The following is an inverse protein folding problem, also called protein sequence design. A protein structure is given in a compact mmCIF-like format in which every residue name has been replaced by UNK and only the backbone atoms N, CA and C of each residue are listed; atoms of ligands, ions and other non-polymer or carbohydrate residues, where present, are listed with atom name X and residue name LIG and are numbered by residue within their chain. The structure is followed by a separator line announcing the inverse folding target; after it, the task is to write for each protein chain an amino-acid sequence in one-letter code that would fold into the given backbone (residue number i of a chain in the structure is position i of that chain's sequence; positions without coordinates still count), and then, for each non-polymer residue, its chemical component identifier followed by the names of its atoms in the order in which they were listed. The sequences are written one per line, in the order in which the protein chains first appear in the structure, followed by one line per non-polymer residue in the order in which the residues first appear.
data_IF_344618813906
#
_entry.id   IF_344618813906
#
_cell.length_a   1.000
_cell.length_b   1.000
_cell.length_c   1.000
_cell.angle_alpha   90.00
_cell.angle_beta   90.00
_cell.angle_gamma   90.00
#
_symmetry.space_group_name_H-M   'P 1'
#
loop_
_entity.id
_entity.type
_entity.pdbx_description
1 polymer ?
#
# COMPACT_ATOMS: atom_id res chain seq x y z
N UNK A 1 10.05 -13.98 9.77
CA UNK A 1 8.92 -13.63 9.59
C UNK A 1 8.67 -13.07 10.77
N UNK A 2 8.88 -12.04 11.68
CA UNK A 2 8.67 -11.43 12.42
C UNK A 2 6.72 -11.59 13.03
N UNK A 3 6.66 -11.87 14.58
CA UNK A 3 5.41 -12.16 14.91
C UNK A 3 4.20 -11.04 14.36
N UNK A 4 4.77 -9.36 14.32
CA UNK A 4 4.17 -8.42 14.12
C UNK A 4 3.65 -8.36 12.67
N UNK A 5 4.63 -9.04 11.99
CA UNK A 5 4.57 -8.63 10.36
C UNK A 5 3.36 -9.90 9.85
N UNK A 6 3.60 -11.10 10.43
CA UNK A 6 2.68 -12.17 10.47
C UNK A 6 1.09 -11.90 10.78
N UNK A 7 1.09 -10.71 11.93
CA UNK A 7 -0.40 -10.64 12.65
C UNK A 7 -0.58 -9.43 12.05
N UNK A 8 0.44 -8.53 10.63
CA UNK A 8 -0.25 -7.26 10.81
C UNK A 8 -0.58 -7.67 9.19
N UNK A 9 -0.06 -9.08 8.34
CA UNK A 9 -0.35 -9.90 6.85
C UNK A 9 -1.65 -10.73 7.05
N UNK A 10 -1.67 -11.14 8.43
CA UNK A 10 -2.98 -11.62 9.24
C UNK A 10 -4.14 -10.89 8.40
N UNK A 11 -4.42 -9.72 9.50
CA UNK A 11 -5.11 -8.81 9.58
C UNK A 11 -5.69 -7.98 7.63
N UNK A 12 -4.23 -7.44 6.85
CA UNK A 12 -4.10 -6.99 5.50
C UNK A 12 -5.01 -7.95 4.92
N UNK A 13 -4.62 -9.32 4.84
CA UNK A 13 -5.33 -10.27 4.00
C UNK A 13 -6.54 -10.73 4.30
N UNK A 14 -7.47 -10.83 5.30
CA UNK A 14 -8.44 -10.67 5.85
C UNK A 14 -9.45 -9.39 5.57
N UNK A 15 -8.89 -8.44 5.42
CA UNK A 15 -9.18 -6.77 5.03
C UNK A 15 -9.63 -7.07 3.35
N UNK A 16 -9.02 -7.31 2.80
CA UNK A 16 -8.29 -7.49 1.45
C UNK A 16 -9.76 -8.64 1.32
N UNK A 17 -9.90 -9.66 1.65
CA UNK A 17 -11.18 -11.05 1.09
C UNK A 17 -12.49 -10.24 1.68
N UNK A 18 -12.54 -10.15 2.89
CA UNK A 18 -13.76 -9.85 3.20
C UNK A 18 -14.32 -8.74 2.36
N UNK A 19 -13.48 -7.60 1.63
CA UNK A 19 -13.81 -6.54 0.90
C UNK A 19 -14.64 -7.01 -0.35
N UNK A 20 -13.78 -7.96 -0.81
CA UNK A 20 -14.03 -8.54 -2.00
C UNK A 20 -15.37 -9.24 -1.37
N UNK A 21 -15.68 -9.94 -0.89
CA UNK A 21 -16.76 -10.85 -0.31
C UNK A 21 -17.52 -9.61 -0.36
N UNK A 22 -17.64 -8.29 0.05
CA UNK A 22 -18.43 -7.78 0.38
C UNK A 22 -18.94 -7.34 -0.86
N UNK A 23 -18.06 -6.75 -2.02
CA UNK A 23 -18.55 -5.91 -3.35
C UNK A 23 -18.99 -7.12 -4.25
N UNK A 24 -18.29 -7.94 -4.32
CA UNK A 24 -19.03 -9.17 -5.10
C UNK A 24 -19.95 -9.50 -5.18
N UNK A 25 -21.15 -9.83 -4.20
CA UNK A 25 -22.00 -10.07 -3.16
C UNK A 25 -21.86 -11.54 -3.19
N UNK A 26 -22.84 -12.20 -2.00
CA UNK A 26 -23.00 -13.43 -2.12
C UNK A 26 -22.70 -14.69 -3.01
N UNK A 27 -23.13 -14.57 -4.30
CA UNK A 27 -22.76 -14.83 -5.35
C UNK A 27 -22.16 -15.15 -6.39
N UNK A 28 -21.54 -14.46 -5.97
CA UNK A 28 -20.30 -14.25 -7.69
C UNK A 28 -18.48 -14.98 -7.09
N UNK A 29 -18.28 -15.71 -7.89
CA UNK A 29 -17.24 -16.62 -7.18
C UNK A 29 -16.19 -16.53 -7.99
N UNK A 30 -15.57 -15.82 -8.69
CA UNK A 30 -14.88 -15.45 -9.38
C UNK A 30 -13.75 -14.51 -8.76
N UNK A 31 -13.19 -15.26 -7.89
CA UNK A 31 -11.73 -14.84 -7.48
C UNK A 31 -10.73 -14.68 -7.89
N UNK A 32 -10.25 -15.13 -8.87
CA UNK A 32 -8.93 -15.00 -9.95
C UNK A 32 -8.63 -13.78 -10.53
N UNK A 33 -9.40 -13.31 -10.75
CA UNK A 33 -9.23 -11.59 -11.18
C UNK A 33 -9.17 -10.73 -10.21
N UNK A 34 -8.60 -11.19 -8.55
CA UNK A 34 -7.93 -10.32 -7.80
C UNK A 34 -6.35 -10.54 -7.48
N UNK A 35 -5.55 -9.84 -7.21
CA UNK A 35 -4.31 -10.44 -7.30
C UNK A 35 -3.77 -10.86 -5.91
N UNK A 36 -4.53 -10.46 -4.90
CA UNK A 36 -4.42 -11.50 -3.42
C UNK A 36 -5.16 -12.34 -2.83
N UNK A 37 -5.85 -12.95 -4.47
CA UNK A 37 -6.86 -14.21 -3.95
C UNK A 37 -5.42 -15.30 -5.02
N UNK A 38 -6.05 -16.53 -4.12
CA UNK A 38 -6.12 -18.08 -5.40
C UNK A 38 -4.63 -18.19 -4.92
N UNK A 39 -4.00 -18.35 -3.86
CA UNK A 39 -2.42 -18.78 -3.66
C UNK A 39 -1.44 -17.78 -4.03
N UNK A 40 -1.64 -16.67 -4.66
CA UNK A 40 -0.97 -15.39 -5.14
C UNK A 40 -0.28 -14.60 -3.81
N UNK A 41 0.84 -14.62 -4.17
CA UNK A 41 1.62 -13.71 -3.02
C UNK A 41 1.95 -12.19 -3.45
N UNK A 42 2.06 -11.52 -2.33
CA UNK A 42 2.56 -10.05 -2.83
C UNK A 42 3.17 -9.81 -1.94
N UNK A 43 4.33 -8.85 -2.26
CA UNK A 43 4.96 -8.09 -1.25
C UNK A 43 4.76 -6.44 -1.35
N UNK A 44 3.82 -6.02 0.10
CA UNK A 44 3.23 -4.72 0.28
C UNK A 44 4.60 -3.63 0.47
N UNK A 45 5.15 -2.60 0.34
CA UNK A 45 5.93 -1.61 0.23
C UNK A 45 4.65 -0.66 1.49
N UNK A 46 5.01 -0.01 2.30
CA UNK A 46 4.62 1.52 3.25
C UNK A 46 6.02 2.23 3.04
N UNK A 47 6.42 3.22 2.16
CA UNK A 47 7.31 4.30 1.86
C UNK A 47 6.84 5.43 2.97
N UNK A 48 7.22 5.41 3.69
CA UNK A 48 7.40 6.61 4.44
C UNK A 48 8.12 8.09 3.34
N UNK A 49 7.02 9.11 3.48
CA UNK A 49 7.63 10.29 2.48
C UNK A 49 7.29 11.64 3.50
N UNK A 50 7.81 12.41 2.93
CA UNK A 50 7.31 13.83 3.57
C UNK A 50 6.13 14.19 3.71
N UNK A 51 5.54 14.81 5.19
CA UNK A 51 4.14 15.32 4.57
C UNK A 51 4.55 16.75 5.05
N UNK A 52 3.56 17.74 4.25
CA UNK A 52 3.74 19.13 4.14
C UNK A 52 2.38 19.68 4.94
N UNK A 53 1.65 18.92 5.50
CA UNK A 53 0.38 19.08 5.95
C UNK A 53 0.99 19.44 7.57
N UNK A 54 0.41 20.41 8.36
CA UNK A 54 0.78 20.75 9.99
C UNK A 54 0.06 19.92 10.61
N UNK A 55 -0.13 18.51 10.15
CA UNK A 55 -0.78 17.27 11.25
C UNK A 55 0.29 17.01 12.20
N UNK A 56 0.56 17.53 13.29
CA UNK A 56 1.75 16.85 13.87
C UNK A 56 1.50 15.33 14.40
N UNK A 57 0.26 14.83 14.18
CA UNK A 57 0.02 13.34 14.94
C UNK A 57 0.02 12.28 13.80
N UNK A 58 -0.06 12.36 13.06
CA UNK A 58 0.28 11.70 11.30
C UNK A 58 1.73 11.47 10.80
N UNK A 59 1.70 10.77 10.01
CA UNK A 59 2.72 10.42 9.40
C UNK A 59 2.55 9.93 7.90
N UNK A 60 3.42 10.37 6.59
CA UNK A 60 2.45 10.39 5.65
C UNK A 60 3.25 8.79 5.01
N UNK A 61 2.40 8.03 4.33
CA UNK A 61 3.53 7.04 3.52
C UNK A 61 2.20 6.64 2.20
N UNK A 62 3.43 6.26 1.28
CA UNK A 62 2.95 5.41 -0.09
C UNK A 62 2.99 4.13 -0.07
N UNK A 63 1.94 3.34 -0.22
CA UNK A 63 1.48 2.38 -0.23
C UNK A 63 0.88 1.88 -1.21
N UNK A 64 1.77 0.44 -2.14
CA UNK A 64 1.66 -0.30 -3.10
C UNK A 64 2.15 -1.81 -3.01
N UNK A 65 1.62 -2.56 -4.10
CA UNK A 65 2.01 -4.13 -3.62
C UNK A 65 2.37 -4.31 -5.10
N UNK A 66 3.65 -5.32 -4.89
CA UNK A 66 4.25 -6.38 -6.10
C UNK A 66 3.98 -7.19 -5.97
N UNK A 67 3.94 -8.12 -6.90
CA UNK A 67 3.69 -9.65 -7.03
C UNK A 67 5.14 -10.03 -6.94
N UNK A 68 4.67 -11.11 -6.30
CA UNK A 68 5.91 -11.84 -5.52
C UNK A 68 5.84 -13.67 -5.42
N UNK A 69 6.73 -14.01 -4.95
CA UNK A 69 6.84 -15.17 -4.21
C UNK A 69 6.58 -15.72 -2.86
N UNK A 70 6.53 -14.37 -1.74
CA UNK A 70 5.89 -14.87 -0.67
C UNK A 70 5.22 -13.49 -0.35
N UNK A 71 4.39 -13.59 0.73
CA UNK A 71 3.80 -12.38 1.13
C UNK A 71 4.70 -11.64 2.38
N UNK A 72 5.01 -10.60 1.99
CA UNK A 72 5.75 -9.81 3.16
C UNK A 72 5.53 -8.35 3.03
N UNK A 73 5.73 -7.39 4.06
CA UNK A 73 5.65 -6.05 4.49
C UNK A 73 7.30 -5.45 4.48
N UNK A 74 7.23 -4.68 3.40
CA UNK A 74 8.89 -3.78 3.44
C UNK A 74 8.35 -2.55 3.83
N UNK A 75 8.86 -1.99 4.84
CA UNK A 75 9.04 -0.58 5.04
C UNK A 75 10.05 0.20 4.74
N UNK A 76 10.20 1.25 4.29
CA UNK A 76 11.11 2.36 3.93
C UNK A 76 10.86 3.74 4.65
N UNK A 77 12.12 4.23 4.74
CA UNK A 77 11.53 6.04 5.38
C UNK A 77 12.53 6.51 4.40
N UNK A 78 11.71 7.59 3.58
CA UNK A 78 12.37 8.39 2.70
C UNK A 78 11.98 9.91 3.41
N UNK A 79 11.43 9.97 4.56
CA UNK A 79 10.81 11.59 4.76
C UNK A 79 11.78 12.55 4.98
N UNK A 80 12.86 12.56 4.99
CA UNK A 80 14.00 13.13 5.65
C UNK A 80 14.64 13.72 3.65
N UNK A 81 14.63 12.65 2.58
CA UNK A 81 15.34 12.71 1.09
C UNK A 81 13.80 13.32 0.60
N UNK A 82 12.73 13.22 1.07
CA UNK A 82 11.67 13.82 0.52
C UNK A 82 11.16 15.66 0.98
N UNK A 83 11.97 15.62 1.68
CA UNK A 83 11.38 16.93 1.79
C UNK A 83 11.98 17.77 1.07
N UNK A 84 12.07 18.22 0.06
CA UNK A 84 12.41 19.02 -0.83
C UNK A 84 11.25 19.89 -1.73
N UNK A 85 11.08 21.04 -2.31
CA UNK A 85 10.19 22.23 -2.82
C UNK A 85 9.40 21.46 -4.13
N UNK A 86 10.91 20.30 -4.73
CA UNK A 86 10.14 19.90 -5.93
C UNK A 86 8.90 18.53 -5.49
N UNK A 87 9.30 18.01 -4.42
CA UNK A 87 8.60 16.68 -3.66
C UNK A 87 6.96 17.43 -3.23
N UNK A 88 7.27 18.72 -2.35
CA UNK A 88 6.19 18.84 -2.12
C UNK A 88 5.19 19.41 -2.91
N UNK A 89 5.58 19.83 -3.80
CA UNK A 89 4.26 20.36 -4.73
C UNK A 89 3.72 19.03 -5.70
N UNK A 90 4.22 17.99 -5.45
CA UNK A 90 3.59 16.71 -6.24
C UNK A 90 3.64 15.81 -5.19
N UNK A 91 3.52 15.94 -3.58
CA UNK A 91 2.93 15.09 -2.62
C UNK A 91 1.83 14.79 -2.72
N UNK A 92 0.89 15.29 -3.16
CA UNK A 92 -0.89 14.94 -3.13
C UNK A 92 -0.92 14.06 -4.02
N UNK A 93 -0.25 13.61 -5.54
CA UNK A 93 -0.36 13.08 -6.45
C UNK A 93 -0.34 11.43 -6.35
N UNK A 94 -0.58 10.50 -6.28
CA UNK A 94 0.08 9.07 -5.98
C UNK A 94 1.36 8.70 -7.09
N UNK A 95 0.72 9.16 -8.59
CA UNK A 95 1.47 8.46 -9.45
C UNK A 95 2.98 9.33 -9.52
N UNK A 96 2.73 11.11 -9.29
CA UNK A 96 3.71 11.55 -9.24
C UNK A 96 4.59 11.41 -8.63
N UNK A 97 4.18 10.71 -7.08
CA UNK A 97 5.21 10.34 -5.86
C UNK A 97 6.32 9.17 -6.26
N UNK A 98 4.98 8.34 -6.58
CA UNK A 98 5.78 6.98 -7.51
C UNK A 98 6.85 7.32 -8.40
N UNK A 99 6.92 8.33 -9.21
CA UNK A 99 7.63 8.15 -10.56
C UNK A 99 9.10 9.30 -9.92
N UNK A 100 8.40 10.17 -8.73
CA UNK A 100 9.34 10.79 -8.41
C UNK A 100 10.84 9.54 -7.29
N UNK A 101 9.76 8.94 -6.96
CA UNK A 101 10.86 7.82 -5.65
C UNK A 101 11.58 7.45 -6.77
N UNK A 102 11.53 6.77 -7.97
CA UNK A 102 12.02 5.72 -9.00
C UNK A 102 13.25 7.17 -9.71
N UNK A 103 12.55 8.24 -10.02
CA UNK A 103 13.49 9.20 -10.84
C UNK A 103 14.90 9.74 -9.83
N UNK A 104 14.36 9.62 -8.97
CA UNK A 104 15.67 9.66 -8.10
C UNK A 104 16.04 9.01 -7.11
N UNK A 105 16.38 7.64 -7.95
CA UNK A 105 16.60 6.09 -7.06
C UNK A 105 16.39 5.51 -5.60
N UNK A 106 15.35 5.93 -5.47
CA UNK A 106 14.94 5.55 -3.92
C UNK A 106 14.46 4.38 -3.98
N UNK A 107 13.74 3.91 -5.38
CA UNK A 107 13.26 2.86 -5.67
C UNK A 107 13.91 2.36 -7.17
N UNK A 108 14.21 1.30 -7.31
CA UNK A 108 14.73 0.70 -8.43
C UNK A 108 13.41 0.68 -9.62
N UNK A 109 13.99 1.24 -10.94
CA UNK A 109 12.96 1.30 -11.76
C UNK A 109 12.18 0.21 -12.37
N UNK A 110 13.53 -1.40 -11.98
CA UNK A 110 12.41 -2.66 -12.11
C UNK A 110 11.43 -3.03 -11.58
N UNK A 111 10.71 -1.81 -10.04
CA UNK A 111 10.23 -2.36 -9.37
C UNK A 111 8.76 -1.78 -10.25
N UNK A 112 8.81 -0.83 -11.11
CA UNK A 112 7.47 -0.25 -12.20
C UNK A 112 6.71 -1.25 -12.55
N UNK A 113 7.50 -2.25 -13.59
CA UNK A 113 6.61 -3.56 -13.84
C UNK A 113 6.07 -4.40 -13.14
N UNK A 114 6.30 -4.55 -11.75
CA UNK A 114 5.61 -5.39 -11.06
C UNK A 114 4.90 -4.69 -9.90
N UNK A 115 4.38 -3.47 -9.85
CA UNK A 115 3.62 -2.85 -8.97
C UNK A 115 2.19 -3.03 -10.00
N UNK A 116 1.58 -3.37 -8.85
CA UNK A 116 -0.10 -3.64 -9.14
C UNK A 116 -0.60 -2.56 -9.16
N UNK A 117 -0.88 -1.84 -9.71
CA UNK A 117 -1.31 -0.34 -10.07
C UNK A 117 -2.40 -0.08 -9.37
N UNK A 118 -3.40 -1.02 -8.88
CA UNK A 118 -4.87 -0.95 -7.92
C UNK A 118 -4.59 -0.21 -6.58
N UNK A 119 -2.96 -0.80 -6.21
CA UNK A 119 -2.61 -0.94 -5.02
C UNK A 119 -1.78 0.36 -4.43
N UNK A 120 -1.47 1.61 -5.30
CA UNK A 120 -1.00 2.33 -5.06
C UNK A 120 -2.12 3.57 -4.43
N UNK A 121 -1.83 3.81 -3.27
CA UNK A 121 -2.53 4.58 -2.25
C UNK A 121 -1.47 5.50 -1.07
N UNK A 122 -1.74 6.78 -1.09
CA UNK A 122 -1.42 7.73 0.10
C UNK A 122 -2.32 6.89 1.04
N UNK A 123 -1.49 6.98 2.41
CA UNK A 123 -1.91 6.38 3.30
C UNK A 123 -1.45 7.66 4.88
N UNK A 124 -1.52 7.88 6.04
CA UNK A 124 -1.37 8.03 7.22
C UNK A 124 -1.60 7.33 8.17
N UNK A 125 -0.06 7.06 8.73
CA UNK A 125 -0.24 6.51 10.15
C UNK A 125 -0.13 7.20 11.04
N UNK A 126 -0.43 7.16 12.59
CA UNK A 126 -0.09 7.83 13.95
C UNK A 126 1.78 7.53 13.95
N UNK A 127 2.01 8.85 14.55
CA UNK A 127 3.15 9.35 14.47
C UNK A 127 3.61 8.15 15.55
N UNK A 128 4.63 7.93 16.22
CA UNK A 128 5.73 7.10 17.19
C UNK A 128 4.40 5.53 17.54
N UNK A 129 3.89 5.11 16.74
CA UNK A 129 3.15 3.91 17.06
C UNK A 129 3.86 3.37 15.84
N UNK A 130 4.30 1.76 16.02
CA UNK A 130 4.66 0.79 15.24
C UNK A 130 3.50 0.28 13.89
N UNK A 131 4.21 0.54 12.80
CA UNK A 131 3.03 0.60 11.73
C UNK A 131 2.50 -0.82 11.66
N UNK A 132 2.67 -1.96 12.19
CA UNK A 132 2.55 -3.04 11.79
C UNK A 132 1.26 -3.06 12.68
N UNK A 133 1.44 -2.78 14.25
CA UNK A 133 0.38 -2.51 14.87
C UNK A 133 -0.85 -1.48 14.82
N UNK A 134 -0.85 -1.20 13.77
CA UNK A 134 -2.34 0.02 13.31
C UNK A 134 -3.18 -0.81 12.41
N UNK A 135 -3.66 -1.47 12.56
CA UNK A 135 -4.70 -2.71 12.03
C UNK A 135 -5.80 -1.95 11.24
N UNK A 136 -6.51 -0.52 11.49
CA UNK A 136 -7.32 0.26 11.37
C UNK A 136 -6.71 0.41 9.75
N UNK A 137 -5.78 1.22 10.03
CA UNK A 137 -5.16 1.73 8.44
C UNK A 137 -4.17 0.71 7.45
N UNK A 138 -3.87 -0.75 8.71
CA UNK A 138 -4.15 -1.26 7.29
C UNK A 138 -4.74 -2.15 6.69
N UNK A 139 -5.92 -2.79 7.23
CA UNK A 139 -7.33 -2.62 6.53
C UNK A 139 -7.54 -1.74 5.57
N UNK A 140 -7.45 -0.49 6.09
CA UNK A 140 -8.41 0.56 5.21
C UNK A 140 -7.18 0.38 3.49
N UNK A 141 -5.82 0.37 3.86
CA UNK A 141 -4.92 0.33 2.72
C UNK A 141 -5.95 -0.83 1.88
N UNK A 142 -6.00 -1.73 2.18
CA UNK A 142 -6.25 -3.03 1.37
C UNK A 142 -7.92 -3.45 1.06
N UNK A 143 -8.68 -2.76 2.01
CA UNK A 143 -10.10 -2.00 1.46
C UNK A 143 -10.03 -1.48 -0.20
N UNK A 144 -9.27 -0.31 -0.36
CA UNK A 144 -9.03 0.86 -1.24
C UNK A 144 -8.74 -0.24 -2.04
N UNK A 145 -7.40 -0.96 -1.86
CA UNK A 145 -7.11 -1.64 -3.03
C UNK A 145 -7.87 -3.08 -3.79
N UNK A 146 -8.59 -3.51 -2.95
CA UNK A 146 -9.50 -4.70 -3.49
C UNK A 146 -10.75 -3.90 -4.02
N UNK A 147 -11.24 -2.40 -3.65
CA UNK A 147 -12.28 -2.21 -4.32
C UNK A 147 -11.52 -1.60 -5.39
N UNK A 148 -10.16 -1.30 -5.76
CA UNK A 148 -10.30 -1.04 -7.16
C UNK A 148 -9.74 -1.93 -7.97
N UNK A 149 -9.13 -3.19 -7.89
CA UNK A 149 -9.30 -3.45 -8.39
C UNK A 149 -10.65 -4.22 -8.97
N UNK A 150 -11.77 -4.10 -8.25
CA UNK A 150 -13.06 -4.87 -8.84
C UNK A 150 -13.79 -3.53 -9.68
N UNK A 151 -13.45 -2.42 -9.36
CA UNK A 151 -13.63 -0.90 -10.47
C UNK A 151 -13.00 -1.07 -11.70
N UNK A 152 -11.71 -1.77 -12.11
CA UNK A 152 -11.19 -1.42 -13.36
C UNK A 152 -11.67 -2.65 -14.17
N UNK A 153 -12.16 -4.03 -13.63
CA UNK A 153 -12.66 -4.81 -14.17
C UNK A 153 -14.18 -5.20 -15.19
N UNK A 154 -14.57 -3.60 -14.48
CA UNK A 154 -16.32 -3.44 -14.65
C UNK A 154 -16.38 -2.99 -15.51
#
# INVERSE_FOLDING_TARGET
MDDNEREALTIMKKAYQDEIAYIMGVNNTDFSRFYWANKRRLKMYFIKIFDSSSIKISEKYIFFATKDTSDSIEILDFEKETHTFEFENISHNNQKVLNYLVSNKFLSKDIIPKIVPESINITFFVKNFDILTQSSVLSNCLKKFADAEYKKNS
#
